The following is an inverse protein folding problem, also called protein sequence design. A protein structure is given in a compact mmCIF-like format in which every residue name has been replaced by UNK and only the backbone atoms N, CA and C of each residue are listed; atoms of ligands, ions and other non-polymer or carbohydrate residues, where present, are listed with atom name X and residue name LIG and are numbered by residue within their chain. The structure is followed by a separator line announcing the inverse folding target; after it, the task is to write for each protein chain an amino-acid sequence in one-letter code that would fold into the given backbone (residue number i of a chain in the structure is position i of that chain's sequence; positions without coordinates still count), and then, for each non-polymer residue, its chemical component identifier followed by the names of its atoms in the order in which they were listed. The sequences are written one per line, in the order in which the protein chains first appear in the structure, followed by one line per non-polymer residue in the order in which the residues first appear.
data_IF_278014719739
#
_entry.id   IF_278014719739
#
_cell.length_a   1.000
_cell.length_b   1.000
_cell.length_c   1.000
_cell.angle_alpha   90.00
_cell.angle_beta   90.00
_cell.angle_gamma   90.00
#
_symmetry.space_group_name_H-M   'P 1'
#
loop_
_entity.id
_entity.type
_entity.pdbx_description
1 polymer ?
#
# COMPACT_ATOMS: atom_id res chain seq x y z
N UNK A 1 -0.96 0.30 17.97
CA UNK A 1 -1.60 -1.59 18.07
C UNK A 1 -1.86 -2.02 16.60
N UNK A 2 -2.67 -1.39 16.28
CA UNK A 2 -3.40 -1.85 14.70
C UNK A 2 -1.94 -1.92 13.74
N UNK A 3 -1.05 -1.41 13.78
CA UNK A 3 0.10 -1.33 13.05
C UNK A 3 1.02 -2.56 12.93
N UNK A 4 1.41 -2.83 14.09
CA UNK A 4 2.08 -3.84 14.44
C UNK A 4 1.64 -4.71 14.21
N UNK A 5 0.18 -5.04 13.94
CA UNK A 5 -0.49 -6.22 13.79
C UNK A 5 -0.38 -6.65 12.88
N UNK A 6 -1.01 -5.99 11.44
CA UNK A 6 -0.85 -6.01 9.96
C UNK A 6 0.50 -6.03 9.48
N UNK A 7 1.59 -5.37 10.09
CA UNK A 7 3.33 -6.11 9.77
C UNK A 7 3.57 -7.38 10.54
N UNK A 8 3.03 -7.79 11.69
CA UNK A 8 3.77 -9.13 11.83
C UNK A 8 3.02 -10.20 10.57
N UNK A 9 1.55 -9.76 10.44
CA UNK A 9 0.55 -10.92 9.69
C UNK A 9 1.22 -11.34 8.66
N UNK A 10 1.94 -10.66 7.79
CA UNK A 10 3.14 -10.89 6.48
C UNK A 10 4.33 -12.05 7.09
N UNK A 11 5.00 -11.62 8.14
CA UNK A 11 6.16 -12.21 8.21
C UNK A 11 5.36 -13.50 9.14
N UNK A 12 4.41 -13.14 9.46
CA UNK A 12 4.09 -14.77 9.98
C UNK A 12 3.39 -15.65 8.59
N UNK A 13 3.16 -14.86 7.64
CA UNK A 13 2.52 -16.14 6.38
C UNK A 13 3.72 -16.31 5.96
N UNK A 14 5.21 -15.87 5.77
CA UNK A 14 6.45 -16.40 5.44
C UNK A 14 7.14 -17.55 6.00
N UNK A 15 6.72 -17.56 7.92
CA UNK A 15 7.01 -18.38 8.92
C UNK A 15 6.26 -19.67 8.77
N UNK A 16 5.05 -19.08 8.66
CA UNK A 16 4.00 -20.06 8.10
C UNK A 16 4.42 -21.21 7.44
N UNK A 17 4.84 -20.92 5.79
CA UNK A 17 4.83 -21.77 4.61
C UNK A 17 6.01 -22.19 5.16
N UNK A 18 7.50 -21.76 5.00
CA UNK A 18 8.80 -22.25 6.05
C UNK A 18 8.06 -23.65 6.63
N UNK A 19 7.59 -22.77 8.19
CA UNK A 19 7.33 -24.35 9.31
C UNK A 19 6.55 -25.74 8.30
N UNK A 20 5.24 -25.10 7.74
CA UNK A 20 5.05 -25.89 6.68
C UNK A 20 5.64 -26.87 6.25
N UNK A 21 6.57 -26.45 4.85
CA UNK A 21 7.76 -27.20 4.61
C UNK A 21 8.66 -28.08 5.60
N UNK A 22 8.86 -27.16 6.56
CA UNK A 22 9.38 -28.21 7.61
C UNK A 22 8.88 -29.41 8.47
N UNK A 23 7.28 -29.26 8.78
CA UNK A 23 7.11 -29.98 9.25
C UNK A 23 6.49 -30.99 7.87
N UNK A 24 6.04 -31.21 7.13
CA UNK A 24 5.99 -31.64 5.62
C UNK A 24 7.03 -32.63 5.45
N UNK A 25 8.74 -32.24 5.64
CA UNK A 25 9.59 -33.14 5.28
C UNK A 25 9.99 -34.03 6.35
N UNK A 26 9.35 -33.99 7.59
CA UNK A 26 9.32 -34.81 8.81
C UNK A 26 8.67 -35.49 8.73
N UNK A 27 7.45 -35.13 7.84
CA UNK A 27 6.23 -35.89 8.47
C UNK A 27 6.20 -37.53 7.52
N UNK A 28 5.87 -38.48 7.94
CA UNK A 28 5.69 -39.86 7.54
C UNK A 28 7.18 -40.22 7.83
N UNK A 29 8.09 -39.62 8.19
CA UNK A 29 9.23 -40.11 8.69
C UNK A 29 9.21 -41.43 9.95
N UNK A 30 8.44 -40.85 10.90
CA UNK A 30 8.48 -41.31 12.13
C UNK A 30 6.73 -42.09 12.51
N UNK A 31 6.76 -43.70 13.40
CA UNK A 31 5.62 -44.09 13.48
C UNK A 31 4.94 -43.51 14.53
N UNK A 32 5.31 -42.00 14.98
CA UNK A 32 4.21 -41.04 16.11
C UNK A 32 4.36 -39.68 15.14
N UNK A 33 4.08 -40.03 14.21
CA UNK A 33 3.61 -38.97 12.94
C UNK A 33 2.92 -37.74 13.50
N UNK A 34 1.82 -37.98 14.28
CA UNK A 34 0.81 -37.36 14.46
C UNK A 34 1.07 -36.13 16.06
N UNK A 35 2.17 -36.40 16.56
CA UNK A 35 3.10 -35.57 17.27
C UNK A 35 4.30 -35.17 17.25
N UNK A 36 4.91 -35.52 15.95
CA UNK A 36 6.50 -34.92 15.92
C UNK A 36 6.09 -33.93 14.68
N UNK A 37 5.12 -34.25 13.66
CA UNK A 37 4.89 -32.89 12.73
C UNK A 37 4.54 -31.95 13.10
N UNK A 38 3.20 -31.72 13.87
CA UNK A 38 2.86 -30.49 15.07
C UNK A 38 4.22 -29.49 16.03
N UNK A 39 4.64 -30.93 16.35
CA UNK A 39 5.82 -29.98 17.13
C UNK A 39 7.10 -29.69 16.08
N UNK A 40 7.41 -29.99 15.40
CA UNK A 40 8.37 -29.66 14.53
C UNK A 40 7.93 -28.18 13.77
N UNK A 41 6.80 -28.09 13.34
CA UNK A 41 6.04 -27.06 12.95
C UNK A 41 6.16 -25.90 13.85
N UNK A 42 5.00 -25.98 15.03
CA UNK A 42 5.19 -25.49 15.61
C UNK A 42 7.10 -24.56 16.44
N UNK A 43 7.89 -25.64 16.91
CA UNK A 43 9.42 -24.99 16.96
C UNK A 43 9.79 -24.36 16.31
N UNK A 44 9.68 -24.65 14.80
CA UNK A 44 10.61 -23.96 13.80
C UNK A 44 9.78 -22.57 13.20
N UNK A 45 8.14 -22.48 13.67
CA UNK A 45 7.55 -21.48 13.32
C UNK A 45 7.95 -20.41 14.99
N UNK A 46 7.44 -20.53 15.75
CA UNK A 46 8.71 -20.22 17.09
C UNK A 46 9.76 -19.59 16.67
N UNK A 47 10.86 -20.19 16.45
CA UNK A 47 11.74 -20.06 16.36
C UNK A 47 12.32 -19.21 15.60
N UNK A 48 11.69 -18.95 14.37
CA UNK A 48 11.40 -18.35 12.96
C UNK A 48 11.07 -16.51 13.36
N UNK A 49 9.93 -16.53 14.18
CA UNK A 49 9.15 -15.70 14.51
C UNK A 49 9.96 -14.84 15.62
N UNK A 50 10.59 -15.27 16.66
CA UNK A 50 11.56 -14.71 17.87
C UNK A 50 12.71 -14.26 16.74
N UNK A 51 13.21 -14.57 15.77
CA UNK A 51 14.36 -14.32 14.55
C UNK A 51 13.90 -12.98 13.66
N UNK A 52 12.82 -13.32 13.37
CA UNK A 52 12.68 -12.74 12.12
C UNK A 52 11.77 -11.17 12.77
N UNK A 53 10.89 -11.60 13.13
CA UNK A 53 9.48 -9.89 14.35
C UNK A 53 10.07 -9.26 14.49
N UNK A 54 11.41 -8.86 14.86
CA UNK A 54 12.30 -7.81 15.26
C UNK A 54 12.80 -6.86 14.39
N UNK A 55 13.24 -7.96 13.35
CA UNK A 55 14.09 -7.04 11.99
C UNK A 55 12.76 -6.53 10.95
N UNK A 56 11.82 -7.43 10.76
CA UNK A 56 11.03 -6.99 10.07
C UNK A 56 10.13 -5.64 10.99
N UNK A 57 9.77 -5.73 12.14
CA UNK A 57 9.26 -4.48 12.46
C UNK A 57 10.44 -3.31 12.87
N UNK A 58 11.64 -3.67 12.84
CA UNK A 58 12.52 -2.41 12.81
C UNK A 58 12.72 -1.79 11.26
N UNK A 59 12.22 -2.80 10.39
CA UNK A 59 12.62 -2.09 8.47
C UNK A 59 10.53 -1.24 8.38
N UNK A 60 9.93 -1.59 9.03
CA UNK A 60 8.18 -1.00 9.19
C UNK A 60 8.44 0.26 9.44
N UNK A 61 9.17 0.34 10.97
CA UNK A 61 9.05 1.57 11.57
C UNK A 61 10.17 2.39 11.01
N UNK A 62 11.59 1.87 10.73
CA UNK A 62 12.07 2.84 9.82
C UNK A 62 11.77 3.71 8.38
N UNK A 63 10.93 3.05 7.50
CA UNK A 63 10.22 3.35 6.14
C UNK A 63 8.89 4.30 6.86
N UNK A 64 8.16 3.92 7.64
CA UNK A 64 6.94 5.34 8.57
C UNK A 64 7.52 6.48 9.03
N UNK A 65 9.29 6.08 10.01
CA UNK A 65 9.78 7.59 10.21
C UNK A 65 9.99 8.04 9.21
N UNK A 66 10.30 7.61 8.05
CA UNK A 66 10.87 8.63 6.91
C UNK A 66 9.57 9.29 5.95
N UNK A 67 8.57 8.34 6.09
CA UNK A 67 6.65 9.31 5.66
C UNK A 67 6.83 10.06 6.16
N UNK A 68 6.99 10.03 8.01
CA UNK A 68 6.28 11.15 9.01
C UNK A 68 7.14 12.36 8.63
N UNK A 69 8.63 12.19 8.55
CA UNK A 69 9.45 13.37 8.25
C UNK A 69 8.92 13.73 6.70
N UNK A 70 9.14 13.03 5.63
CA UNK A 70 8.07 13.75 4.63
C UNK A 70 7.02 14.60 4.64
N UNK A 71 6.33 13.93 5.64
CA UNK A 71 4.71 14.81 5.82
C UNK A 71 5.07 16.62 6.12
N UNK A 72 5.95 16.45 6.67
CA UNK A 72 6.70 17.90 7.45
C UNK A 72 7.22 19.03 6.48
N UNK A 73 7.38 18.39 5.67
CA UNK A 73 7.79 19.52 4.39
C UNK A 73 6.71 19.95 3.79
N UNK A 74 7.25 21.41 2.63
CA UNK A 74 6.65 22.18 2.11
C UNK A 74 5.40 21.19 1.14
N UNK A 75 4.46 22.00 0.63
CA UNK A 75 3.38 20.68 0.00
C UNK A 75 4.46 20.23 -1.50
N UNK A 76 4.84 20.85 -1.98
CA UNK A 76 5.24 20.19 -3.28
C UNK A 76 6.08 19.09 -2.81
N UNK A 77 7.62 19.35 -2.25
CA UNK A 77 8.30 17.95 -1.97
C UNK A 77 6.94 17.08 -0.93
N UNK A 78 6.40 17.38 -0.01
CA UNK A 78 5.67 16.27 0.68
C UNK A 78 5.19 15.52 -0.60
N UNK A 79 4.52 16.19 -1.74
CA UNK A 79 3.32 15.67 -2.72
C UNK A 79 4.14 14.92 -3.11
N UNK A 80 5.51 15.22 -3.59
CA UNK A 80 6.74 14.09 -4.21
C UNK A 80 6.83 12.89 -3.49
N UNK A 81 7.33 13.28 -2.28
CA UNK A 81 8.12 12.18 -1.72
C UNK A 81 6.69 11.16 -0.61
N UNK A 82 5.71 11.51 -0.17
CA UNK A 82 4.85 10.82 0.63
C UNK A 82 3.83 10.09 -0.89
N UNK A 83 3.96 11.05 -1.80
CA UNK A 83 3.28 9.73 -3.14
C UNK A 83 4.05 8.52 -3.76
N UNK A 84 5.40 8.72 -3.92
CA UNK A 84 6.25 7.77 -4.24
C UNK A 84 6.37 6.78 -3.52
N UNK A 85 6.48 7.34 -1.92
CA UNK A 85 7.00 5.77 -0.95
C UNK A 85 5.63 5.10 -0.44
N UNK A 86 4.52 6.13 -0.58
CA UNK A 86 3.63 5.18 -0.06
C UNK A 86 3.01 4.42 -1.38
N UNK A 87 3.52 4.79 -2.75
CA UNK A 87 2.96 4.23 -4.12
C UNK A 87 3.66 2.63 -4.28
N UNK A 88 5.41 3.29 -3.93
CA UNK A 88 6.18 1.69 -3.63
C UNK A 88 5.85 0.77 -2.47
N UNK A 89 5.02 1.32 -1.41
CA UNK A 89 4.99 0.60 -0.41
C UNK A 89 3.64 -0.41 -0.63
N UNK A 90 2.86 0.13 -1.80
CA UNK A 90 1.68 -0.38 -1.70
C UNK A 90 1.86 -1.62 -3.44
N UNK A 91 2.80 -1.66 -3.82
CA UNK A 91 3.55 -2.41 -4.82
C UNK A 91 4.22 -3.65 -4.35
N UNK A 92 4.81 -3.29 -2.57
CA UNK A 92 5.69 -4.17 -2.48
C UNK A 92 4.79 -4.81 -1.38
N UNK A 93 5.28 -6.08 -0.89
CA UNK A 93 4.23 -6.81 -0.42
C UNK A 93 4.03 -6.41 0.96
N UNK A 94 4.24 -5.26 1.51
CA UNK A 94 3.38 -4.77 2.52
C UNK A 94 2.58 -3.82 2.96
N UNK A 95 1.69 -3.68 3.97
CA UNK A 95 0.54 -3.35 4.07
C UNK A 95 0.90 -1.73 3.97
N UNK A 96 0.52 -1.06 2.75
CA UNK A 96 0.54 0.66 2.27
C UNK A 96 -0.61 1.05 3.46
N UNK A 97 -2.04 0.44 3.38
CA UNK A 97 -3.43 0.79 4.25
C UNK A 97 -2.68 0.53 5.74
N UNK A 98 -1.84 -0.52 6.11
CA UNK A 98 -1.82 -0.07 7.60
C UNK A 98 -0.84 0.68 7.86
N UNK A 99 0.68 0.78 7.00
CA UNK A 99 0.82 2.04 7.44
C UNK A 99 0.73 3.43 7.32
N UNK A 100 -0.79 3.47 6.54
CA UNK A 100 -1.44 5.23 6.56
C UNK A 100 -1.86 5.06 7.55
N UNK A 101 -2.11 4.25 7.69
CA UNK A 101 -3.36 3.60 9.35
C UNK A 101 -2.61 3.95 10.63
N UNK A 102 -1.20 3.89 10.86
CA UNK A 102 -0.51 3.85 12.03
C UNK A 102 -0.08 4.92 11.91
N UNK A 103 0.31 5.84 10.61
CA UNK A 103 1.03 7.20 10.59
C UNK A 103 0.08 8.17 10.70
N UNK A 104 -1.53 7.76 10.88
CA UNK A 104 -3.34 8.26 10.85
C UNK A 104 -2.67 9.51 9.64
N UNK A 105 -2.34 8.64 8.20
CA UNK A 105 -2.25 9.92 7.24
C UNK A 105 -2.74 10.08 6.23
N UNK A 106 -3.31 11.63 7.35
CA UNK A 106 -4.79 12.24 6.38
C UNK A 106 -4.61 13.43 6.03
N UNK A 107 -5.47 14.39 5.71
CA UNK A 107 -5.09 15.38 4.76
C UNK A 107 -4.64 15.62 3.52
N UNK A 108 -3.84 16.72 3.39
CA UNK A 108 -3.21 16.93 2.08
C UNK A 108 -1.94 15.70 2.18
N UNK A 109 -1.30 15.28 3.27
CA UNK A 109 -0.68 14.16 3.17
C UNK A 109 -1.37 13.03 2.41
N UNK A 110 -2.63 12.66 3.09
CA UNK A 110 -3.31 11.17 2.55
C UNK A 110 -3.43 11.71 0.83
N UNK A 111 -3.74 13.15 0.42
CA UNK A 111 -4.32 13.20 -0.85
C UNK A 111 -3.03 12.89 -1.55
N UNK A 112 -1.65 13.11 -1.08
CA UNK A 112 -0.43 12.70 -1.80
C UNK A 112 -0.50 11.51 -1.96
N UNK A 113 -0.91 10.34 -0.59
CA UNK A 113 -0.42 9.22 -0.83
C UNK A 113 -1.09 8.31 -1.59
N UNK A 114 -2.61 9.19 -1.66
CA UNK A 114 -4.17 8.56 -2.86
C UNK A 114 -3.64 8.42 -4.26
N UNK A 115 -2.87 9.47 -4.34
CA UNK A 115 -2.25 9.79 -5.61
C UNK A 115 -1.01 9.00 -6.33
N UNK A 116 0.19 8.90 -5.32
CA UNK A 116 0.63 7.97 -5.76
C UNK A 116 0.54 6.77 -5.75
N UNK A 117 -0.37 5.75 -4.66
CA UNK A 117 -1.20 4.87 -4.98
C UNK A 117 -1.94 4.17 -6.10
N UNK A 118 -2.57 5.19 -6.25
CA UNK A 118 -3.57 5.10 -7.93
C UNK A 118 -2.59 5.48 -8.84
N UNK A 119 -1.53 6.27 -9.24
CA UNK A 119 -0.17 6.09 -10.27
C UNK A 119 0.65 4.60 -10.10
N UNK A 120 0.53 4.03 -9.08
CA UNK A 120 0.81 2.31 -8.73
C UNK A 120 0.19 1.48 -10.31
N UNK A 121 -1.12 1.77 -9.39
CA UNK A 121 -2.22 0.86 -9.91
C UNK A 121 -2.10 0.94 -11.56
N UNK A 122 -3.09 2.12 -11.53
CA UNK A 122 -3.56 2.21 -13.06
C UNK A 122 -1.94 2.68 -14.37
N UNK A 123 -0.91 3.20 -14.10
CA UNK A 123 -0.18 2.92 -14.62
C UNK A 123 0.52 1.71 -14.75
N UNK A 124 1.03 0.12 -14.29
CA UNK A 124 0.96 -0.77 -13.77
C UNK A 124 0.40 -1.48 -14.90
N UNK A 125 -1.63 -1.45 -14.51
CA UNK A 125 -2.89 -1.33 -15.78
C UNK A 125 -2.50 -1.10 -17.10
N UNK A 126 -2.13 -0.07 -17.30
CA UNK A 126 -2.27 0.33 -18.63
C UNK A 126 -0.74 -0.05 -19.47
N UNK A 127 0.26 -0.39 -18.67
CA UNK A 127 1.34 -0.63 -19.18
C UNK A 127 1.61 -2.23 -19.57
N UNK A 128 0.77 -2.89 -18.59
CA UNK A 128 0.92 -4.58 -19.41
C UNK A 128 -0.90 -4.80 -19.53
N UNK A 129 -1.31 -3.37 -20.73
CA UNK A 129 -2.39 -3.68 -21.38
C UNK A 129 -2.34 -4.52 -22.78
N UNK A 130 -1.38 -4.52 -23.37
CA UNK A 130 -0.80 -5.24 -24.67
C UNK A 130 -0.81 -6.48 -24.13
N UNK A 131 -0.37 -7.12 -22.99
CA UNK A 131 0.08 -8.42 -22.72
C UNK A 131 -1.16 -9.18 -22.24
N UNK A 132 -1.87 -8.42 -21.62
CA UNK A 132 -3.09 -9.32 -20.62
C UNK A 132 -4.33 -8.40 -20.68
N UNK A 133 -4.78 -7.53 -21.33
CA UNK A 133 -5.67 -7.24 -22.00
C UNK A 133 -6.96 -6.47 -20.89
N UNK A 134 -7.70 -6.51 -21.20
CA UNK A 134 -8.84 -5.89 -20.60
C UNK A 134 -9.02 -6.66 -18.93
N UNK A 135 -8.68 -7.60 -19.28
CA UNK A 135 -8.39 -8.39 -17.66
C UNK A 135 -7.16 -8.13 -16.57
N UNK A 136 -6.13 -7.88 -17.47
CA UNK A 136 -5.07 -7.41 -16.76
C UNK A 136 -5.43 -5.87 -16.29
N UNK A 137 -6.12 -5.09 -17.34
CA UNK A 137 -6.43 -4.09 -16.82
C UNK A 137 -7.02 -3.88 -15.47
N UNK A 138 -8.27 -4.71 -15.46
CA UNK A 138 -9.20 -4.88 -14.33
C UNK A 138 -8.24 -4.82 -12.79
N UNK A 139 -7.80 -6.21 -13.51
CA UNK A 139 -7.27 -6.52 -11.97
C UNK A 139 -5.70 -6.17 -11.34
N UNK A 140 -5.16 -4.75 -11.67
CA UNK A 140 -4.15 -4.33 -11.82
C UNK A 140 -4.56 -3.13 -11.18
N UNK A 141 -5.69 -2.50 -11.80
CA UNK A 141 -6.25 -1.00 -12.17
C UNK A 141 -7.28 -0.68 -10.74
N UNK A 142 -7.67 -2.17 -10.57
CA UNK A 142 -8.90 -2.20 -9.33
C UNK A 142 -8.65 -3.11 -8.27
N UNK A 143 -7.21 -4.30 -8.39
CA UNK A 143 -6.91 -5.04 -8.01
C UNK A 143 -5.97 -4.62 -6.75
N UNK A 144 -4.26 -5.14 -7.78
CA UNK A 144 -3.83 -4.68 -6.85
C UNK A 144 -2.43 -5.12 -7.56
N UNK A 145 -1.62 -3.61 -7.46
CA UNK A 145 -0.33 -3.49 -7.84
C UNK A 145 0.90 -4.65 -7.63
N UNK A 146 0.75 -5.25 -6.75
CA UNK A 146 1.35 -6.73 -6.38
C UNK A 146 1.45 -7.84 -7.18
N UNK A 147 0.64 -7.52 -8.58
CA UNK A 147 0.69 -8.43 -9.17
C UNK A 147 1.99 -8.71 -10.11
N UNK A 148 2.43 -7.23 -10.22
CA UNK A 148 4.32 -7.36 -11.01
C UNK A 148 5.17 -7.39 -10.31
N UNK A 149 5.15 -7.80 -8.95
CA UNK A 149 6.18 -8.23 -8.07
C UNK A 149 7.45 -8.82 -8.97
N UNK A 150 6.49 -9.89 -9.45
CA UNK A 150 7.54 -11.23 -10.15
C UNK A 150 8.04 -10.51 -11.18
N UNK A 151 7.66 -9.85 -11.72
CA UNK A 151 8.51 -8.59 -13.25
C UNK A 151 9.07 -7.63 -12.71
N UNK A 152 8.85 -7.36 -11.48
CA UNK A 152 10.09 -6.06 -11.11
C UNK A 152 11.07 -6.84 -10.58
N UNK A 153 11.12 -7.75 -9.81
CA UNK A 153 12.28 -8.62 -9.84
C UNK A 153 12.94 -8.92 -10.45
N UNK A 154 12.46 -9.76 -11.88
CA UNK A 154 13.39 -9.84 -12.90
C UNK A 154 13.88 -8.62 -13.67
N UNK A 155 12.72 -7.45 -13.10
CA UNK A 155 13.90 -6.58 -14.53
C UNK A 155 13.01 -5.28 -13.43
N UNK A 156 13.75 -4.38 -12.69
CA UNK A 156 13.78 -3.65 -11.82
C UNK A 156 13.53 -2.39 -12.54
N UNK A 157 13.46 -1.95 -13.57
CA UNK A 157 13.00 -0.94 -14.58
C UNK A 157 11.40 -0.75 -15.15
N UNK A 158 11.24 -1.90 -15.06
CA UNK A 158 9.27 -1.83 -15.20
C UNK A 158 8.77 -0.94 -14.26
N UNK A 159 9.52 -0.73 -12.82
CA UNK A 159 8.82 0.23 -11.58
C UNK A 159 8.78 1.40 -12.13
N UNK A 160 10.44 1.57 -12.85
CA UNK A 160 10.53 3.52 -13.00
C UNK A 160 9.09 4.42 -13.76
N UNK A 161 8.65 3.85 -14.52
CA UNK A 161 7.27 4.69 -15.07
C UNK A 161 6.31 4.79 -13.83
N UNK A 162 5.66 4.33 -13.45
CA UNK A 162 4.66 4.10 -12.24
C UNK A 162 5.26 5.00 -10.92
N UNK A 163 6.94 4.93 -10.47
CA UNK A 163 7.37 6.00 -9.81
C UNK A 163 7.53 7.40 -10.68
N UNK A 164 7.86 7.12 -11.73
CA UNK A 164 7.97 8.81 -11.98
C UNK A 164 6.54 9.67 -12.35
N UNK A 165 5.53 8.53 -12.87
CA UNK A 165 4.05 9.06 -12.47
C UNK A 165 3.65 9.45 -11.20
N UNK A 166 3.65 8.61 -9.87
CA UNK A 166 4.11 9.24 -8.74
C UNK A 166 4.07 10.38 -8.44
N UNK A 167 6.10 10.70 -8.78
CA UNK A 167 6.34 11.45 -8.18
C UNK A 167 5.53 13.16 -9.14
N UNK A 168 5.30 12.99 -10.30
CA UNK A 168 4.18 13.76 -10.96
C UNK A 168 2.84 14.35 -10.62
N UNK A 169 2.16 12.85 -10.17
CA UNK A 169 0.65 13.09 -9.73
C UNK A 169 0.63 13.83 -8.27
N UNK A 170 1.14 13.48 -7.33
CA UNK A 170 1.48 14.00 -6.28
C UNK A 170 1.32 15.23 -6.15
N UNK A 171 2.58 16.31 -6.54
CA UNK A 171 2.38 17.76 -6.12
C UNK A 171 0.96 17.99 -6.99
N UNK A 172 0.94 17.74 -8.27
CA UNK A 172 -0.27 17.80 -8.57
C UNK A 172 -1.49 17.90 -7.86
N UNK A 173 -1.92 16.94 -6.56
CA UNK A 173 -2.58 16.42 -6.61
C UNK A 173 -2.54 17.21 -5.16
N UNK A 174 -1.17 17.60 -4.42
CA UNK A 174 -1.13 18.62 -3.06
C UNK A 174 -1.22 20.05 -3.57
N UNK A 175 -0.73 20.64 -4.65
CA UNK A 175 -0.60 21.85 -4.86
C UNK A 175 -1.79 22.42 -5.70
N UNK A 176 -2.04 21.74 -7.14
CA UNK A 176 -3.29 22.42 -7.93
C UNK A 176 -4.87 21.83 -7.39
N UNK A 177 -5.27 20.79 -7.10
CA UNK A 177 -5.91 20.13 -6.81
C UNK A 177 -6.25 20.20 -5.17
N UNK A 178 -5.08 20.76 -4.39
CA UNK A 178 -5.50 20.57 -2.72
C UNK A 178 -5.63 19.42 -2.33
N UNK A 179 -6.11 18.11 -3.18
CA UNK A 179 -7.19 16.99 -2.44
C UNK A 179 -6.57 16.58 -1.09
N UNK A 180 -7.57 16.70 -0.19
CA UNK A 180 -7.32 16.75 1.33
C UNK A 180 -8.23 14.83 1.24
N UNK A 181 -7.69 13.88 1.90
CA UNK A 181 -8.63 13.05 2.34
C UNK A 181 -8.42 12.79 3.70
N UNK A 182 -9.68 13.30 4.23
CA UNK A 182 -10.23 13.26 5.39
C UNK A 182 -10.67 12.72 5.89
N UNK A 183 -11.00 11.39 5.17
CA UNK A 183 -11.73 10.08 5.59
C UNK A 183 -10.65 8.82 6.52
N UNK A 184 -11.27 7.90 6.75
CA UNK A 184 -10.72 6.75 7.17
C UNK A 184 -8.89 6.81 6.58
N UNK A 185 -8.13 6.86 7.75
CA UNK A 185 -6.47 7.02 7.58
C UNK A 185 -5.88 5.79 6.02
N UNK A 186 -7.00 4.42 6.70
CA UNK A 186 -6.18 3.21 6.14
C UNK A 186 -6.61 3.43 4.22
N UNK A 187 -7.76 3.99 3.82
CA UNK A 187 -8.07 4.84 2.67
C UNK A 187 -6.88 4.99 1.53
N UNK A 188 -6.22 6.00 2.34
CA UNK A 188 -5.20 7.08 1.54
C UNK A 188 -3.94 6.07 1.16
N UNK A 189 -3.46 4.85 1.97
CA UNK A 189 -2.78 3.84 1.33
C UNK A 189 -3.33 2.70 -0.13
N UNK A 190 -4.49 3.02 -0.17
CA UNK A 190 -5.21 1.64 -1.02
C UNK A 190 -5.18 2.84 -2.16
N UNK A 191 -5.16 3.17 -2.79
CA UNK A 191 -5.47 4.03 -4.01
C UNK A 191 -6.65 4.12 -4.80
N UNK A 192 -6.52 3.36 -6.25
CA UNK A 192 -7.94 2.38 -6.66
C UNK A 192 -7.89 0.78 -6.11
N UNK A 193 -7.55 0.47 -5.60
CA UNK A 193 -7.80 -0.78 -4.75
C UNK A 193 -9.36 -0.81 -4.47
N UNK A 194 -10.22 -1.00 -5.06
CA UNK A 194 -11.42 -1.53 -4.58
C UNK A 194 -12.08 -0.24 -4.74
N UNK A 195 -11.15 0.82 -5.25
CA UNK A 195 -11.77 2.38 -5.03
C UNK A 195 -12.02 3.04 -3.47
N UNK A 196 -11.46 2.23 -2.62
CA UNK A 196 -11.49 2.65 -1.54
C UNK A 196 -10.55 3.69 -0.92
N UNK A 197 -9.47 4.03 -2.19
CA UNK A 197 -9.32 5.62 -1.91
C UNK A 197 -10.58 6.50 -2.53
N UNK A 198 -10.75 6.81 -3.52
CA UNK A 198 -11.82 7.46 -3.76
C UNK A 198 -13.07 7.53 -2.85
N UNK A 199 -12.87 6.75 -2.57
CA UNK A 199 -14.51 6.63 -1.20
C UNK A 199 -13.95 6.88 -0.24
N UNK A 200 -13.09 6.94 0.31
CA UNK A 200 -11.81 7.51 1.64
C UNK A 200 -12.13 8.80 1.36
N UNK A 201 -11.68 10.03 0.02
CA UNK A 201 -11.85 11.00 0.02
C UNK A 201 -13.26 11.73 -0.29
N UNK A 202 -13.79 11.02 -0.72
CA UNK A 202 -15.41 11.32 -0.50
C UNK A 202 -15.86 11.53 0.61
N UNK A 203 -15.71 10.16 1.80
CA UNK A 203 -16.45 10.22 3.03
C UNK A 203 -15.62 11.35 3.93
N UNK A 204 -14.66 11.69 3.40
CA UNK A 204 -13.80 12.85 4.07
C UNK A 204 -14.51 14.22 3.73
N UNK A 205 -14.52 14.69 2.27
CA UNK A 205 -15.34 15.59 2.04
C UNK A 205 -16.90 15.96 2.33
N UNK A 206 -17.85 14.50 2.62
CA UNK A 206 -18.84 14.81 3.17
C UNK A 206 -18.69 15.07 4.97
N UNK A 207 -17.72 14.11 5.52
CA UNK A 207 -17.83 14.78 6.69
C UNK A 207 -17.28 16.40 7.18
N UNK A 208 -16.59 17.07 6.44
CA UNK A 208 -16.10 18.56 6.19
C UNK A 208 -17.14 18.90 5.91
N UNK A 209 -17.69 18.51 4.85
CA UNK A 209 -19.07 19.35 4.87
C UNK A 209 -19.74 19.42 6.05
N UNK A 210 -20.34 18.59 6.51
CA UNK A 210 -21.46 18.17 7.85
C UNK A 210 -20.62 19.16 8.88
N UNK A 211 -19.34 19.33 9.34
CA UNK A 211 -18.81 20.10 10.46
C UNK A 211 -18.75 21.11 10.05
N UNK A 212 -19.21 21.55 8.62
CA UNK A 212 -18.67 23.45 7.89
C UNK A 212 -17.04 23.66 7.77
N UNK A 213 -16.63 22.74 8.10
CA UNK A 213 -14.69 22.96 7.57
C UNK A 213 -14.86 23.48 5.66
N UNK A 214 -15.73 22.98 5.14
CA UNK A 214 -16.26 23.01 3.69
C UNK A 214 -17.46 23.66 3.29
N UNK A 215 -17.77 24.14 2.62
CA UNK A 215 -18.85 24.84 2.04
C UNK A 215 -19.58 23.55 1.19
N UNK A 216 -18.97 23.44 0.67
CA UNK A 216 -19.88 22.29 -0.27
C UNK A 216 -18.98 21.18 -0.82
N UNK A 217 -19.07 20.16 -1.64
CA UNK A 217 -18.11 19.85 -2.78
C UNK A 217 -18.42 20.14 -3.72
N UNK A 218 -17.45 20.44 -4.84
CA UNK A 218 -17.52 21.33 -5.89
C UNK A 218 -17.05 20.72 -7.21
N UNK A 219 -17.21 20.79 -8.19
CA UNK A 219 -16.81 20.45 -9.59
C UNK A 219 -15.54 20.19 -9.57
N UNK A 220 -14.73 20.76 -9.03
CA UNK A 220 -13.48 21.15 -9.53
C UNK A 220 -12.43 19.77 -8.29
N UNK A 221 -13.53 19.59 -7.16
CA UNK A 221 -12.81 18.53 -6.81
C UNK A 221 -13.09 17.43 -7.08
N UNK A 222 -14.25 17.13 -7.85
CA UNK A 222 -14.42 15.52 -8.45
C UNK A 222 -13.38 15.96 -9.67
N UNK A 223 -13.39 16.53 -10.47
CA UNK A 223 -12.55 16.61 -11.24
C UNK A 223 -11.07 16.15 -11.08
N UNK A 224 -10.28 16.88 -9.91
CA UNK A 224 -9.35 16.54 -8.91
C UNK A 224 -8.89 15.38 -8.83
N UNK A 225 -9.96 14.68 -8.03
CA UNK A 225 -10.35 13.10 -7.77
C UNK A 225 -10.25 12.80 -9.15
N UNK A 226 -10.72 12.43 -10.04
CA UNK A 226 -10.93 12.05 -11.34
C UNK A 226 -9.83 11.75 -11.88
N UNK A 227 -9.15 12.90 -12.16
CA UNK A 227 -7.87 13.13 -13.20
C UNK A 227 -6.66 12.65 -12.77
N UNK A 228 -6.61 12.82 -11.05
CA UNK A 228 -5.51 12.30 -10.43
C UNK A 228 -5.57 10.74 -10.38
N UNK A 229 -6.68 9.94 -10.22
CA UNK A 229 -6.69 8.87 -9.92
C UNK A 229 -6.60 7.73 -10.88
N UNK A 230 -7.41 8.66 -12.12
CA UNK A 230 -7.22 7.55 -13.69
C UNK A 230 -6.83 8.15 -15.11
N UNK A 231 -6.19 9.19 -15.60
CA UNK A 231 -5.99 10.21 -16.12
C UNK A 231 -4.83 10.29 -16.10
N UNK A 232 -4.18 11.25 -14.91
CA UNK A 232 -2.78 11.73 -14.85
C UNK A 232 -1.48 10.47 -14.46
N UNK A 233 -2.16 8.87 -14.31
CA UNK A 233 -1.12 8.15 -13.91
C UNK A 233 -0.89 7.24 -15.60
#
# INVERSE_FOLDING_TARGET
VGSEMCIRDRAVYFIAIVSAECGKLVSKETKVDIIVTPAVTILVGTGLSVLFAPAIGAAASAVGSVIMWATELQPLLMGILVSVLVGIALTLPISSAAICAALNLTGLAGGAAVAGCCAQMVGFAVMSFKENGVGGLVSQGIGTSMLQMPNILKKPRVWLPPIIASAITGPIATCVFKLQMNGPAVSSGMGTCGLVGQIGVYTGWVADVASGAKAGITAFDWAGLLLVSFVLP
#
